data_IF_989342059763
#
_entry.id   IF_989342059763
#
_cell.length_a   1.000
_cell.length_b   1.000
_cell.length_c   1.000
_cell.angle_alpha   90.00
_cell.angle_beta   90.00
_cell.angle_gamma   90.00
#
_symmetry.space_group_name_H-M   'P 1'
#
loop_
_entity.id
_entity.type
_entity.pdbx_description
1 polymer ?
#
# COMPACT_ATOMS: atom_id res chain seq x y z
N UNK A 1 26.03 -25.06 13.11
CA UNK A 1 27.15 -23.71 12.98
C UNK A 1 26.01 -22.96 12.00
N UNK A 2 26.14 -21.63 12.88
CA UNK A 2 25.21 -20.57 11.89
C UNK A 2 26.41 -20.54 10.83
N UNK A 3 26.10 -20.33 9.56
CA UNK A 3 26.49 -20.19 8.46
C UNK A 3 27.28 -18.71 8.57
N UNK A 4 28.25 -18.16 7.99
CA UNK A 4 29.72 -16.94 8.30
C UNK A 4 28.71 -15.88 7.84
N UNK A 5 27.29 -15.76 7.34
CA UNK A 5 26.63 -14.65 7.12
C UNK A 5 25.80 -13.95 8.38
N UNK A 6 25.95 -14.77 9.17
CA UNK A 6 25.36 -14.33 10.80
C UNK A 6 26.46 -13.58 11.47
N UNK A 7 27.24 -14.59 11.18
CA UNK A 7 28.80 -13.74 12.11
C UNK A 7 28.86 -12.15 11.67
N UNK A 8 29.18 -11.86 10.22
CA UNK A 8 29.35 -11.06 9.56
C UNK A 8 28.15 -9.98 9.77
N UNK A 9 27.06 -10.26 9.88
CA UNK A 9 26.22 -8.80 9.97
C UNK A 9 26.00 -8.48 11.48
N UNK A 10 26.44 -9.37 12.35
CA UNK A 10 26.62 -9.21 14.04
C UNK A 10 27.57 -8.56 14.11
N UNK A 11 28.80 -8.47 13.32
CA UNK A 11 29.90 -7.29 12.91
C UNK A 11 29.62 -6.61 12.67
N UNK A 12 28.80 -6.24 11.64
CA UNK A 12 28.24 -4.77 10.91
C UNK A 12 27.85 -4.15 11.99
N UNK A 13 26.81 -4.71 12.47
CA UNK A 13 25.63 -4.04 13.10
C UNK A 13 25.72 -4.33 14.81
N UNK A 14 26.76 -3.10 15.31
CA UNK A 14 27.07 -3.38 17.08
C UNK A 14 25.02 -2.78 17.76
N UNK A 15 24.60 -2.03 17.31
CA UNK A 15 23.32 -1.39 17.34
C UNK A 15 22.32 -2.20 17.77
N UNK A 16 22.13 -3.17 16.51
CA UNK A 16 20.84 -3.93 16.00
C UNK A 16 20.89 -5.52 16.69
N UNK A 17 19.97 -6.12 16.92
CA UNK A 17 20.22 -7.33 17.00
C UNK A 17 20.11 -8.22 16.34
N UNK A 18 20.67 -8.68 15.80
CA UNK A 18 21.16 -10.24 15.13
C UNK A 18 20.68 -11.50 15.97
N UNK A 19 19.78 -12.07 15.16
CA UNK A 19 19.38 -13.07 15.95
C UNK A 19 19.54 -14.12 14.69
N UNK A 20 20.07 -15.27 15.25
CA UNK A 20 20.70 -17.13 14.40
C UNK A 20 20.08 -18.34 15.16
N UNK A 21 18.82 -18.03 16.61
CA UNK A 21 18.55 -18.88 17.11
C UNK A 21 17.61 -19.31 15.92
N UNK A 22 17.81 -20.64 15.99
CA UNK A 22 16.59 -21.87 15.15
C UNK A 22 14.91 -21.52 15.31
N UNK A 23 14.88 -21.47 16.47
CA UNK A 23 13.33 -21.62 17.21
C UNK A 23 12.97 -20.28 16.79
N UNK A 24 13.78 -19.12 17.35
CA UNK A 24 13.53 -17.83 16.71
C UNK A 24 12.63 -17.45 15.59
N UNK A 25 14.27 -17.69 14.83
CA UNK A 25 13.63 -17.58 13.30
C UNK A 25 13.05 -18.54 12.80
N UNK A 26 12.30 -19.86 13.10
CA UNK A 26 11.19 -20.15 12.82
C UNK A 26 9.94 -20.07 13.50
N UNK A 27 9.52 -19.07 14.34
CA UNK A 27 8.91 -18.32 14.81
C UNK A 27 8.42 -16.76 14.47
N UNK A 28 9.63 -16.85 13.47
CA UNK A 28 9.20 -15.56 12.40
C UNK A 28 9.09 -15.80 10.84
N UNK A 29 9.23 -16.76 10.47
CA UNK A 29 9.58 -17.33 9.37
C UNK A 29 7.38 -17.31 8.44
N UNK A 30 7.16 -17.14 9.21
CA UNK A 30 5.66 -17.18 8.44
C UNK A 30 4.79 -16.16 9.16
N UNK A 31 4.28 -15.35 8.28
CA UNK A 31 2.71 -14.35 8.65
C UNK A 31 1.77 -15.15 9.01
N UNK A 32 0.68 -14.51 8.57
CA UNK A 32 -0.68 -15.11 9.16
C UNK A 32 -1.29 -16.06 7.97
N UNK A 33 -0.37 -16.11 6.99
CA UNK A 33 -0.88 -16.74 5.73
C UNK A 33 -1.20 -17.94 5.97
N UNK A 34 -1.86 -19.22 6.66
CA UNK A 34 -1.48 -20.36 7.15
C UNK A 34 -1.62 -21.64 5.66
N UNK A 35 -2.04 -21.03 4.59
CA UNK A 35 -1.46 -21.92 3.11
C UNK A 35 -0.65 -21.70 2.43
N UNK A 36 0.03 -20.39 2.79
CA UNK A 36 1.17 -20.10 1.75
C UNK A 36 2.37 -20.63 2.22
N UNK A 37 3.46 -21.30 1.53
CA UNK A 37 4.79 -22.13 1.80
C UNK A 37 5.98 -20.78 2.17
N UNK A 38 6.51 -21.36 2.84
CA UNK A 38 7.46 -20.31 3.26
C UNK A 38 9.25 -21.28 2.95
N UNK A 39 9.82 -20.17 2.78
CA UNK A 39 11.68 -20.68 2.80
C UNK A 39 11.99 -21.09 4.49
N UNK A 40 13.24 -20.85 4.22
CA UNK A 40 13.93 -21.30 5.99
C UNK A 40 14.72 -19.75 5.59
N UNK A 41 14.66 -19.25 6.51
CA UNK A 41 15.42 -17.62 6.61
C UNK A 41 16.99 -17.85 7.27
N UNK A 42 17.28 -17.13 7.28
CA UNK A 42 19.74 -17.26 7.23
C UNK A 42 19.47 -16.50 8.64
N UNK A 43 18.83 -15.92 8.98
CA UNK A 43 18.97 -14.56 10.16
C UNK A 43 18.05 -13.88 10.22
N UNK A 44 17.74 -12.99 11.53
CA UNK A 44 16.64 -12.46 11.84
C UNK A 44 17.64 -10.74 12.44
N UNK A 45 17.10 -9.69 11.87
CA UNK A 45 17.82 -8.65 12.17
C UNK A 45 16.81 -7.45 12.36
N UNK A 46 16.68 -7.58 14.04
CA UNK A 46 15.85 -6.19 14.44
C UNK A 46 16.51 -5.11 14.45
N UNK A 47 15.98 -4.25 13.46
CA UNK A 47 16.84 -2.78 13.63
C UNK A 47 15.91 -1.82 14.62
N UNK A 48 16.67 -0.59 15.32
CA UNK A 48 16.47 0.36 15.76
C UNK A 48 16.19 1.71 15.43
N UNK A 49 17.35 1.75 14.55
CA UNK A 49 17.34 3.19 13.72
C UNK A 49 17.18 2.39 11.94
N UNK A 50 17.04 3.64 10.76
CA UNK A 50 17.10 3.80 9.43
C UNK A 50 18.44 3.75 9.13
N UNK A 51 19.46 3.84 10.21
CA UNK A 51 21.14 3.49 9.91
C UNK A 51 21.25 1.73 10.03
N UNK A 52 20.88 1.35 10.56
CA UNK A 52 20.70 -0.24 10.27
C UNK A 52 19.94 -1.33 9.57
N UNK A 53 19.03 -0.04 8.70
CA UNK A 53 17.91 -0.95 7.62
C UNK A 53 18.88 -0.44 6.42
N UNK A 54 19.67 0.76 6.46
CA UNK A 54 21.14 1.09 5.02
C UNK A 54 22.00 -0.32 5.19
N UNK A 55 22.35 -0.07 6.42
CA UNK A 55 23.64 -1.21 6.49
C UNK A 55 23.53 -2.80 6.61
N UNK A 56 21.96 -3.40 6.72
CA UNK A 56 21.91 -4.40 5.91
C UNK A 56 21.48 -4.86 4.99
N UNK A 57 20.73 -3.31 3.69
CA UNK A 57 20.23 -3.54 2.47
C UNK A 57 21.81 -3.56 1.47
N UNK A 58 22.78 -2.47 1.98
CA UNK A 58 24.23 -2.70 1.56
C UNK A 58 24.53 -3.95 1.49
N UNK A 59 24.90 -4.70 2.66
CA UNK A 59 25.24 -5.94 3.10
C UNK A 59 24.84 -6.40 2.26
N UNK A 60 23.19 -7.02 2.49
CA UNK A 60 22.86 -7.99 1.06
C UNK A 60 22.68 -7.46 -0.53
N UNK A 61 22.58 -6.29 -0.94
CA UNK A 61 23.30 -5.99 -2.05
C UNK A 61 24.34 -6.56 -1.95
N UNK A 62 25.65 -6.51 -1.55
CA UNK A 62 26.93 -7.01 -1.92
C UNK A 62 26.75 -7.93 -1.95
N UNK A 63 26.59 -9.25 -0.91
CA UNK A 63 26.43 -10.49 -0.74
C UNK A 63 25.27 -11.37 -1.97
N UNK A 64 24.24 -10.54 -2.33
CA UNK A 64 23.17 -10.92 -3.15
C UNK A 64 22.49 -12.21 -2.61
N UNK A 65 22.24 -11.16 -0.98
CA UNK A 65 20.93 -12.14 -0.24
C UNK A 65 19.67 -11.81 -0.06
N UNK A 66 18.48 -12.71 -0.38
CA UNK A 66 17.39 -11.68 -0.26
C UNK A 66 16.89 -11.07 1.45
N UNK A 67 16.15 -9.96 0.99
CA UNK A 67 15.85 -9.43 2.43
C UNK A 67 14.19 -9.67 2.62
N UNK A 68 13.82 -9.79 3.35
CA UNK A 68 12.14 -9.59 3.52
C UNK A 68 11.53 -9.03 4.60
N UNK A 69 11.55 -7.28 4.34
CA UNK A 69 10.89 -6.50 5.70
C UNK A 69 9.33 -6.93 6.33
N UNK A 70 9.83 -6.87 7.36
CA UNK A 70 8.65 -7.68 8.41
C UNK A 70 8.48 -6.47 9.68
N UNK A 71 7.30 -6.05 9.30
CA UNK A 71 6.32 -5.51 11.01
C UNK A 71 5.81 -6.60 11.69
N UNK A 72 4.66 -6.08 12.28
CA UNK A 72 3.98 -7.24 13.08
C UNK A 72 3.61 -8.87 12.35
N UNK A 73 4.02 -8.94 11.24
CA UNK A 73 3.28 -10.28 10.47
C UNK A 73 1.91 -10.45 10.35
N UNK A 74 0.93 -9.44 10.80
CA UNK A 74 -0.47 -9.63 10.50
C UNK A 74 -1.17 -9.78 8.74
N UNK A 75 -0.23 -10.14 8.34
CA UNK A 75 -0.56 -10.29 6.69
C UNK A 75 -0.93 -11.37 6.50
N UNK A 76 -2.20 -12.10 5.13
CA UNK A 76 -2.74 -13.37 4.91
C UNK A 76 -2.43 -13.60 3.71
N UNK A 77 -1.65 -13.11 2.71
CA UNK A 77 -0.91 -13.06 1.80
C UNK A 77 0.29 -14.19 1.72
N UNK A 78 1.10 -13.93 2.79
CA UNK A 78 2.16 -14.23 2.84
C UNK A 78 3.50 -13.52 2.37
N UNK A 79 3.17 -12.11 1.89
CA UNK A 79 4.25 -11.37 1.93
C UNK A 79 5.30 -10.90 2.45
N UNK A 80 5.27 -11.28 4.25
CA UNK A 80 5.84 -11.57 4.87
C UNK A 80 6.52 -12.65 5.14
N UNK A 81 6.32 -13.44 4.56
CA UNK A 81 6.83 -15.13 4.86
C UNK A 81 8.57 -14.92 4.21
N UNK A 82 9.21 -15.94 5.21
CA UNK A 82 10.33 -15.99 5.06
C UNK A 82 10.59 -16.94 3.65
N UNK A 83 11.92 -16.27 2.76
CA UNK A 83 12.39 -16.91 1.36
C UNK A 83 13.68 -17.32 1.82
N UNK A 84 13.99 -18.51 1.22
CA UNK A 84 14.90 -19.48 2.07
C UNK A 84 16.40 -18.51 1.75
N UNK A 85 17.29 -18.80 2.47
CA UNK A 85 18.42 -17.78 2.98
C UNK A 85 18.35 -16.82 3.46
N UNK A 86 17.22 -15.97 3.33
CA UNK A 86 16.50 -14.40 3.72
C UNK A 86 17.03 -13.88 5.01
N UNK A 87 17.46 -12.83 4.87
CA UNK A 87 17.27 -11.85 6.02
C UNK A 87 16.21 -11.80 6.34
N UNK A 88 15.43 -11.81 7.62
CA UNK A 88 14.12 -11.37 7.87
C UNK A 88 14.68 -9.93 8.55
N UNK A 89 14.42 -8.88 8.31
CA UNK A 89 14.73 -7.48 8.55
C UNK A 89 12.94 -6.89 9.18
N UNK A 90 12.90 -7.35 10.59
CA UNK A 90 12.28 -6.83 11.75
C UNK A 90 12.39 -5.61 12.37
N UNK A 91 10.81 -4.81 11.49
CA UNK A 91 11.02 -3.19 11.58
C UNK A 91 10.31 -2.75 12.83
N UNK A 92 9.43 -3.74 13.78
CA UNK A 92 8.98 -3.66 14.68
C UNK A 92 9.36 -2.73 15.87
N UNK A 93 10.90 -2.92 16.53
CA UNK A 93 11.18 -2.26 17.20
C UNK A 93 11.22 -0.38 16.48
N UNK A 94 11.12 -0.27 15.73
CA UNK A 94 11.18 1.15 14.95
C UNK A 94 9.62 1.72 15.16
N UNK A 95 9.26 2.25 16.55
CA UNK A 95 8.18 2.11 16.96
C UNK A 95 7.69 3.52 18.03
N UNK A 96 8.33 4.90 17.13
CA UNK A 96 8.13 6.67 18.06
C UNK A 96 7.45 6.47 16.88
N UNK A 97 5.98 7.51 17.81
CA UNK A 97 5.69 8.59 17.17
C UNK A 97 6.31 9.99 17.20
N UNK A 98 6.87 10.18 16.39
CA UNK A 98 8.09 11.35 15.65
C UNK A 98 7.41 12.79 16.17
N UNK A 99 6.35 13.23 15.35
CA UNK A 99 5.33 14.15 15.64
C UNK A 99 4.18 13.88 15.61
N UNK A 100 3.51 14.96 16.11
CA UNK A 100 1.87 15.38 16.03
C UNK A 100 1.69 16.53 15.64
N UNK A 101 1.45 17.09 14.68
CA UNK A 101 0.94 18.30 14.18
C UNK A 101 -0.74 18.83 14.02
N UNK A 102 -1.18 19.19 14.35
CA UNK A 102 -2.51 18.95 14.67
C UNK A 102 -3.08 20.64 14.12
N UNK A 103 -2.50 21.65 13.61
CA UNK A 103 -2.49 22.49 12.66
C UNK A 103 -2.26 21.84 11.15
N UNK A 104 -1.43 21.27 11.24
CA UNK A 104 -1.07 20.79 9.83
C UNK A 104 -1.72 19.35 9.61
N UNK A 105 -2.85 18.71 10.33
CA UNK A 105 -2.98 17.38 10.82
C UNK A 105 -2.52 16.60 9.86
N UNK A 106 -0.66 16.56 10.76
CA UNK A 106 -0.38 15.42 10.14
C UNK A 106 0.20 14.71 11.79
N UNK A 107 0.93 12.97 11.31
CA UNK A 107 1.89 12.99 12.05
C UNK A 107 2.96 12.16 11.08
N UNK A 108 4.08 12.40 11.94
CA UNK A 108 5.67 11.06 11.52
C UNK A 108 5.59 10.31 12.60
N UNK A 109 5.64 9.35 11.87
CA UNK A 109 5.99 8.33 12.66
C UNK A 109 6.95 7.06 12.18
N UNK A 110 7.78 6.47 12.80
CA UNK A 110 8.02 5.36 12.69
C UNK A 110 7.57 3.76 12.03
N UNK A 111 8.03 3.23 11.30
CA UNK A 111 7.15 1.97 10.50
C UNK A 111 6.63 1.29 11.85
N UNK A 112 7.01 0.70 12.38
CA UNK A 112 6.80 -0.08 13.58
C UNK A 112 5.90 0.46 14.93
N UNK A 113 5.84 1.50 14.47
CA UNK A 113 3.97 2.10 15.17
C UNK A 113 2.93 1.43 15.27
N UNK A 114 2.32 0.70 16.24
CA UNK A 114 0.66 -0.19 15.99
C UNK A 114 0.11 0.79 15.46
N UNK A 115 -0.86 0.52 14.68
CA UNK A 115 -2.27 1.28 14.31
C UNK A 115 -2.93 1.91 15.40
N UNK A 116 -3.54 1.18 16.26
CA UNK A 116 -4.46 1.30 17.32
C UNK A 116 -3.54 2.45 18.55
N UNK A 117 -1.87 2.24 18.62
CA UNK A 117 -1.48 3.38 19.39
C UNK A 117 -1.17 4.31 18.68
N UNK A 118 -1.20 4.65 17.75
CA UNK A 118 -1.41 6.22 16.49
C UNK A 118 -2.74 6.56 17.19
N UNK A 119 -3.81 5.66 16.83
CA UNK A 119 -4.96 6.43 17.02
C UNK A 119 -5.30 6.74 18.07
N UNK A 120 -4.58 6.03 19.32
CA UNK A 120 -4.61 6.82 20.59
C UNK A 120 -3.89 7.80 20.92
N UNK A 121 -2.93 8.18 20.07
CA UNK A 121 -2.14 9.42 20.52
C UNK A 121 -2.66 10.71 19.41
N UNK A 122 -3.53 10.55 18.52
CA UNK A 122 -3.72 11.43 17.80
C UNK A 122 -5.11 11.94 18.56
N UNK A 123 -5.96 10.85 18.65
CA UNK A 123 -7.63 11.22 19.46
C UNK A 123 -7.20 12.32 20.99
N UNK A 124 -5.55 12.20 21.40
CA UNK A 124 -5.29 12.99 22.83
C UNK A 124 -5.19 14.28 22.57
N UNK A 125 -5.00 14.59 21.16
CA UNK A 125 -5.29 15.70 20.42
C UNK A 125 -6.27 16.19 19.53
N UNK A 126 -7.38 15.97 19.88
CA UNK A 126 -8.94 15.49 19.33
C UNK A 126 -8.56 15.63 17.58
N UNK A 127 -7.68 14.64 17.17
CA UNK A 127 -7.52 14.17 15.76
C UNK A 127 -7.73 12.58 15.74
N UNK A 128 -7.81 12.07 14.53
CA UNK A 128 -8.09 10.45 13.87
C UNK A 128 -7.74 10.44 13.00
N UNK A 129 -6.96 9.30 13.39
CA UNK A 129 -6.28 8.34 11.53
C UNK A 129 -7.24 7.44 11.72
N UNK A 130 -7.84 7.55 10.12
CA UNK A 130 -9.13 7.06 10.14
C UNK A 130 -8.66 5.58 9.30
N UNK A 131 -7.70 4.81 8.37
CA UNK A 131 -7.31 3.47 8.37
C UNK A 131 -7.43 2.55 9.78
N UNK A 132 -8.53 1.87 9.70
CA UNK A 132 -8.80 0.90 10.56
C UNK A 132 -9.00 -0.63 10.20
N UNK A 133 -7.87 -1.31 9.78
CA UNK A 133 -7.74 -2.74 9.46
C UNK A 133 -8.10 -3.71 10.45
N UNK A 134 -8.64 -5.02 10.16
CA UNK A 134 -9.24 -5.82 11.14
C UNK A 134 -8.30 -6.04 12.11
N UNK A 135 -7.12 -5.94 11.55
CA UNK A 135 -5.69 -6.12 12.51
C UNK A 135 -5.22 -4.53 13.58
N UNK A 136 -6.25 -3.92 13.17
CA UNK A 136 -5.54 -2.20 14.06
C UNK A 136 -4.99 -2.59 15.61
N UNK A 137 -5.34 -3.48 16.18
CA UNK A 137 -4.59 -3.57 17.57
C UNK A 137 -2.88 -4.42 17.59
N UNK A 138 -2.82 -5.12 16.33
CA UNK A 138 -1.50 -5.96 16.30
C UNK A 138 -0.87 -5.37 14.94
N UNK A 139 -1.56 -4.49 13.78
CA UNK A 139 -0.77 -4.57 12.82
C UNK A 139 0.20 -2.75 12.65
N UNK A 140 0.97 -2.68 12.19
CA UNK A 140 2.33 -1.45 12.19
C UNK A 140 1.83 -0.87 11.15
N UNK A 141 2.28 0.33 11.27
CA UNK A 141 1.65 1.76 9.87
C UNK A 141 2.91 1.19 8.90
N UNK A 142 3.86 0.80 8.82
CA UNK A 142 4.30 0.29 7.60
C UNK A 142 4.36 -1.00 6.99
N UNK A 143 3.71 -2.03 7.84
CA UNK A 143 2.74 -2.79 6.68
C UNK A 143 1.74 -2.67 6.21
N UNK A 144 1.02 -2.10 7.17
CA UNK A 144 -0.60 -1.10 6.39
C UNK A 144 0.07 -0.33 5.41
N UNK A 145 0.99 0.60 5.12
CA UNK A 145 1.24 1.42 4.21
C UNK A 145 1.96 0.40 2.76
N UNK A 146 2.56 -0.82 3.15
CA UNK A 146 3.33 -2.10 2.32
C UNK A 146 2.17 -2.94 1.84
N UNK A 147 1.11 -2.86 2.47
CA UNK A 147 -0.13 -3.62 1.79
C UNK A 147 -1.48 -2.84 1.25
N UNK A 148 -1.14 -1.56 1.52
CA UNK A 148 -2.11 -0.48 1.04
C UNK A 148 -3.71 -1.26 2.15
N UNK A 149 -3.27 -1.00 3.25
CA UNK A 149 -4.05 -1.76 3.85
C UNK A 149 -5.43 -0.92 3.85
N UNK A 150 -7.16 -1.52 4.05
CA UNK A 150 -8.51 -0.97 3.90
C UNK A 150 -8.72 -1.58 5.11
N UNK A 151 -9.58 -0.87 5.52
CA UNK A 151 -10.90 -1.30 6.65
C UNK A 151 -12.25 -1.29 6.81
N UNK A 152 -13.18 -1.76 7.81
CA UNK A 152 -14.30 -1.17 7.58
C UNK A 152 -14.90 -0.46 7.24
N UNK A 153 -14.38 0.78 7.85
CA UNK A 153 -14.75 2.41 7.17
C UNK A 153 -13.82 2.77 5.82
N UNK A 154 -13.55 1.86 5.20
CA UNK A 154 -12.89 2.40 3.83
C UNK A 154 -13.60 2.95 3.02
N UNK A 155 -14.95 2.31 3.22
CA UNK A 155 -16.44 2.62 2.09
C UNK A 155 -16.52 4.38 2.53
N UNK A 156 -16.05 4.90 3.52
CA UNK A 156 -16.80 6.34 3.97
C UNK A 156 -15.13 7.44 3.88
N UNK A 157 -13.95 6.47 4.39
CA UNK A 157 -12.91 7.41 4.67
C UNK A 157 -11.52 6.46 3.83
N UNK A 158 -11.69 6.05 2.72
CA UNK A 158 -10.66 5.33 1.85
C UNK A 158 -9.73 4.41 2.74
N UNK A 159 -8.52 4.31 1.75
CA UNK A 159 -7.33 3.26 2.30
C UNK A 159 -6.63 3.94 2.55
N UNK A 160 -5.23 2.79 2.97
CA UNK A 160 -4.55 3.59 4.15
C UNK A 160 -3.15 4.37 2.25
N UNK A 161 -3.27 3.93 1.32
CA UNK A 161 -2.80 4.93 0.88
C UNK A 161 -3.13 6.33 0.60
N UNK A 162 -4.57 6.88 0.91
CA UNK A 162 -5.26 8.10 0.73
C UNK A 162 -4.84 8.79 1.76
N UNK A 163 -3.94 7.92 3.12
CA UNK A 163 -3.57 8.87 4.61
C UNK A 163 -2.06 9.07 4.33
N UNK A 164 -1.17 8.66 3.30
CA UNK A 164 0.52 8.78 2.90
C UNK A 164 0.70 9.76 2.27
N UNK A 165 1.13 10.69 3.15
CA UNK A 165 1.43 12.00 2.42
C UNK A 165 3.40 12.40 1.63
N UNK A 166 3.74 11.35 2.53
CA UNK A 166 5.22 10.78 2.18
C UNK A 166 6.03 10.07 2.83
N UNK A 167 7.11 9.16 2.55
CA UNK A 167 7.69 8.08 3.06
C UNK A 167 9.49 8.53 2.78
N UNK A 168 9.70 8.00 3.80
CA UNK A 168 11.53 7.56 3.77
C UNK A 168 11.67 5.98 3.94
N UNK A 169 12.35 5.96 2.63
CA UNK A 169 12.51 4.53 1.73
C UNK A 169 14.12 4.36 1.91
N UNK A 170 14.18 2.89 2.43
CA UNK A 170 15.64 2.52 1.70
C UNK A 170 15.61 1.83 0.70
N UNK A 171 16.27 1.77 -0.55
CA UNK A 171 16.36 0.80 -1.95
C UNK A 171 16.95 -0.20 -1.96
N UNK A 172 17.08 -1.48 -2.58
CA UNK A 172 18.07 -2.63 -2.23
C UNK A 172 18.84 -2.35 -2.50
N UNK A 173 19.79 -1.01 -3.18
CA UNK A 173 21.49 -0.92 -2.92
C UNK A 173 21.82 0.05 -1.50
N UNK A 174 21.41 0.20 -0.55
CA UNK A 174 21.35 1.28 0.43
C UNK A 174 20.74 2.23 0.51
N UNK A 175 20.34 3.07 -1.00
CA UNK A 175 20.00 4.55 -1.16
C UNK A 175 19.02 4.89 0.02
N UNK A 176 18.41 5.91 0.72
CA UNK A 176 17.41 6.81 0.92
C UNK A 176 16.92 7.91 0.00
N UNK A 177 15.31 7.18 -0.26
CA UNK A 177 14.88 7.87 -0.58
C UNK A 177 13.47 8.68 -0.42
N UNK A 178 13.41 9.70 0.00
CA UNK A 178 12.40 10.35 0.43
C UNK A 178 11.23 10.93 -0.65
N UNK A 179 9.76 11.12 -0.65
CA UNK A 179 8.90 10.87 -1.48
C UNK A 179 7.86 11.61 -0.67
N UNK A 180 7.21 12.26 -1.48
CA UNK A 180 5.99 13.38 -1.24
C UNK A 180 6.21 14.38 -0.91
N UNK A 181 5.47 15.00 0.21
CA UNK A 181 5.42 16.38 0.56
C UNK A 181 4.63 16.46 1.92
N UNK A 182 5.35 17.31 3.07
CA UNK A 182 4.24 17.48 4.55
C UNK A 182 3.36 18.68 4.01
N UNK A 183 3.46 19.73 3.02
CA UNK A 183 1.68 20.48 2.50
C UNK A 183 0.99 19.80 2.02
N UNK A 184 -0.20 20.24 1.92
CA UNK A 184 -1.10 19.35 1.98
C UNK A 184 -1.36 19.28 0.19
N UNK A 185 -0.80 20.21 -0.36
CA UNK A 185 -0.83 19.94 -2.22
C UNK A 185 1.02 19.60 -2.51
N UNK A 186 1.23 18.75 -3.17
CA UNK A 186 2.11 18.24 -3.91
C UNK A 186 2.10 18.05 -5.22
N UNK A 187 2.45 18.81 -6.35
CA UNK A 187 2.14 18.67 -7.77
C UNK A 187 3.39 18.53 -8.96
N UNK A 188 4.23 18.48 -8.00
CA UNK A 188 5.76 18.74 -8.27
C UNK A 188 6.47 17.14 -8.71
N UNK A 189 6.37 16.80 -10.26
CA UNK A 189 6.95 14.89 -10.24
C UNK A 189 5.78 14.41 -10.40
N UNK A 190 6.75 13.08 -10.28
CA UNK A 190 6.03 11.88 -10.29
C UNK A 190 5.56 11.46 -8.67
N UNK A 191 4.34 10.97 -8.78
CA UNK A 191 4.04 10.41 -7.32
C UNK A 191 4.74 8.47 -6.85
N UNK A 192 5.57 8.95 -6.39
CA UNK A 192 6.61 8.21 -5.63
C UNK A 192 6.22 7.54 -4.38
N UNK A 193 5.40 8.03 -3.80
CA UNK A 193 4.88 7.63 -2.28
C UNK A 193 3.30 6.59 -2.84
N UNK A 194 2.65 6.78 -4.00
CA UNK A 194 2.08 5.78 -4.19
C UNK A 194 2.37 4.15 -4.83
N UNK A 195 3.60 4.54 -5.65
CA UNK A 195 4.29 3.49 -5.81
C UNK A 195 4.75 2.53 -4.94
N UNK A 196 5.27 3.20 -3.69
CA UNK A 196 5.86 2.09 -2.97
C UNK A 196 4.61 1.74 -1.66
N UNK A 197 3.68 2.68 -1.52
CA UNK A 197 2.51 1.99 -1.03
C UNK A 197 1.68 0.60 -1.91
N UNK A 198 1.58 -0.09 -0.81
CA UNK A 198 0.93 -1.29 -1.81
C UNK A 198 2.12 -2.28 -2.11
N UNK A 199 3.02 -1.96 -2.29
CA UNK A 199 4.20 -2.46 -3.00
C UNK A 199 4.80 -3.94 -2.26
N UNK A 200 4.27 -3.53 -1.04
CA UNK A 200 4.30 -5.20 -0.23
C UNK A 200 6.01 -5.30 0.09
N UNK A 201 6.64 -4.16 0.12
CA UNK A 201 8.19 -4.27 0.79
C UNK A 201 9.11 -4.82 -0.68
N UNK A 202 8.47 -5.11 -1.88
CA UNK A 202 8.95 -5.02 -3.05
C UNK A 202 10.25 -4.48 -3.42
N UNK A 203 9.35 -3.03 -3.41
CA UNK A 203 10.51 -1.66 -3.99
C UNK A 203 11.60 -1.51 -3.13
N UNK A 204 11.50 -1.49 -2.15
CA UNK A 204 12.44 -0.78 -0.73
C UNK A 204 11.66 -1.30 0.61
N UNK A 205 12.44 -0.50 1.74
CA UNK A 205 11.90 -0.83 3.11
C UNK A 205 11.16 0.55 3.82
N UNK A 206 10.07 0.84 3.62
CA UNK A 206 9.82 1.66 4.76
C UNK A 206 10.48 2.09 6.17
N UNK A 207 10.85 3.02 6.37
CA UNK A 207 11.70 3.53 7.63
C UNK A 207 10.91 4.58 8.06
N UNK A 208 10.48 5.52 7.53
CA UNK A 208 9.14 6.42 7.83
C UNK A 208 8.35 6.76 7.19
N UNK A 209 7.21 7.37 7.95
CA UNK A 209 5.75 7.67 6.99
C UNK A 209 5.69 9.05 7.71
N UNK A 210 5.02 10.17 7.12
CA UNK A 210 4.42 11.21 7.14
C UNK A 210 2.60 11.27 6.27
N UNK A 211 2.07 11.11 7.92
CA UNK A 211 0.64 10.27 8.04
C UNK A 211 -0.42 11.61 8.05
N UNK A 212 -1.92 11.51 6.95
CA UNK A 212 -2.34 12.43 7.01
C UNK A 212 -3.34 12.38 8.19
N UNK A 213 -3.72 13.38 9.00
CA UNK A 213 -4.64 13.34 9.74
C UNK A 213 -6.15 13.90 9.67
N UNK A 214 -6.96 13.64 10.27
CA UNK A 214 -8.52 14.07 10.33
C UNK A 214 -8.86 14.59 11.62
N UNK A 215 -9.96 16.05 11.58
CA UNK A 215 -10.68 15.68 12.72
C UNK A 215 -11.33 14.95 13.36
N UNK A 216 -11.19 14.63 14.71
CA UNK A 216 -12.19 13.36 15.57
C UNK A 216 -13.84 13.83 14.79
N UNK A 217 -14.30 12.80 14.24
CA UNK A 217 -15.59 12.82 14.00
C UNK A 217 -17.16 12.98 15.38
N UNK A 218 -17.67 13.14 15.10
CA UNK A 218 -18.57 13.14 16.57
C UNK A 218 -19.02 11.55 16.64
N UNK A 219 -19.65 10.80 17.45
CA UNK A 219 -19.72 9.72 17.33
C UNK A 219 -20.45 9.13 16.70
N UNK A 220 -19.97 7.89 16.26
CA UNK A 220 -21.05 7.32 15.33
C UNK A 220 -22.72 6.93 15.92
N UNK A 221 -23.32 7.05 15.16
CA UNK A 221 -24.61 6.32 15.20
C UNK A 221 -24.58 4.94 14.38
N UNK A 222 -24.86 3.78 15.16
CA UNK A 222 -24.87 2.81 14.76
C UNK A 222 -26.57 2.17 14.62
N UNK A 223 -27.00 1.51 13.69
CA UNK A 223 -27.93 0.73 13.65
C UNK A 223 -27.66 -0.75 12.89
N UNK A 224 -28.45 -1.72 13.43
CA UNK A 224 -28.28 -2.70 13.43
C UNK A 224 -30.01 -3.30 12.17
N UNK A 225 -30.10 -3.27 10.97
CA UNK A 225 -30.78 -3.77 10.76
C UNK A 225 -31.22 -5.19 10.78
N UNK A 226 -32.02 -5.79 10.69
CA UNK A 226 -32.78 -6.83 10.64
C UNK A 226 -33.09 -7.38 9.34
N UNK A 227 -33.12 -8.21 8.60
CA UNK A 227 -33.38 -8.62 7.24
C UNK A 227 -33.68 -10.00 7.39
N UNK A 228 -34.82 -10.24 6.50
CA UNK A 228 -34.97 -11.98 6.29
C UNK A 228 -34.67 -12.69 5.56
N UNK A 229 -33.85 -11.91 4.24
CA UNK A 229 -33.19 -12.58 3.57
C UNK A 229 -31.80 -11.23 2.64
N UNK A 230 -30.91 -12.00 1.94
CA UNK A 230 -29.95 -11.25 1.18
C UNK A 230 -30.40 -10.93 0.59
N UNK A 231 -31.29 -11.03 -0.16
CA UNK A 231 -31.87 -10.34 -1.41
C UNK A 231 -32.31 -8.63 -1.07
N UNK A 232 -33.26 -8.84 -0.23
CA UNK A 232 -33.80 -7.95 1.12
C UNK A 232 -32.22 -6.85 1.15
N UNK A 233 -30.90 -7.27 1.32
CA UNK A 233 -29.86 -6.65 2.00
C UNK A 233 -29.20 -5.12 0.93
N UNK A 234 -29.81 -5.30 -0.07
CA UNK A 234 -29.19 -4.89 -1.55
C UNK A 234 -29.92 -3.30 -1.27
N UNK A 235 -29.00 -2.21 -1.15
CA UNK A 235 -29.28 -0.79 -0.99
C UNK A 235 -30.35 -0.63 -2.03
N UNK A 236 -31.49 0.12 -1.72
CA UNK A 236 -32.25 0.81 -2.54
C UNK A 236 -31.25 1.58 -3.36
N UNK A 237 -31.83 1.92 -4.60
CA UNK A 237 -31.09 2.54 -5.42
C UNK A 237 -31.92 4.15 -4.95
N UNK A 238 -30.47 4.80 -4.95
CA UNK A 238 -30.83 6.12 -4.82
C UNK A 238 -32.34 7.14 -5.54
N UNK A 239 -33.27 7.30 -4.44
CA UNK A 239 -34.68 7.83 -4.60
C UNK A 239 -33.95 8.94 -5.53
N UNK A 240 -34.20 9.04 -6.98
CA UNK A 240 -33.91 10.07 -7.79
C UNK A 240 -33.43 10.42 -9.12
N UNK A 241 -32.39 8.84 -9.23
CA UNK A 241 -31.93 8.35 -10.45
C UNK A 241 -32.84 8.07 -11.33
N UNK A 242 -33.31 8.21 -12.07
CA UNK A 242 -34.25 7.61 -13.73
C UNK A 242 -33.21 6.77 -13.69
N UNK A 243 -33.49 5.36 -13.96
CA UNK A 243 -32.54 4.65 -14.86
C UNK A 243 -32.64 4.95 -16.11
N UNK A 244 -31.25 4.99 -16.48
CA UNK A 244 -30.48 4.96 -17.91
C UNK A 244 -31.31 4.36 -18.27
N UNK A 245 -31.87 3.73 -19.41
CA UNK A 245 -32.35 3.57 -21.07
C UNK A 245 -31.27 2.17 -20.37
N UNK A 246 -31.82 0.96 -20.92
CA UNK A 246 -30.88 -0.41 -20.25
C UNK A 246 -29.92 -0.61 -21.38
N UNK A 247 -28.21 -0.04 -20.83
CA UNK A 247 -27.55 -0.14 -21.87
C UNK A 247 -27.08 -1.76 -21.45
N UNK A 248 -27.36 -2.16 -22.38
CA UNK A 248 -27.01 -4.00 -22.26
C UNK A 248 -25.28 -3.95 -22.27
N UNK A 249 -24.81 -4.11 -20.62
CA UNK A 249 -23.48 -4.35 -20.27
C UNK A 249 -22.77 -5.96 -20.85
N UNK A 250 -22.46 -5.75 -22.03
CA UNK A 250 -21.41 -7.09 -22.59
C UNK A 250 -20.92 -7.12 -21.47
N UNK A 251 -20.75 -8.16 -20.75
CA UNK A 251 -19.83 -9.12 -19.89
C UNK A 251 -19.01 -9.45 -20.68
N UNK A 252 -17.44 -9.10 -20.60
CA UNK A 252 -16.56 -10.02 -21.49
C UNK A 252 -16.27 -11.50 -20.71
N UNK A 253 -16.73 -12.46 -20.94
CA UNK A 253 -16.64 -13.81 -20.24
C UNK A 253 -14.92 -14.62 -20.90
N UNK A 254 -13.66 -14.66 -20.29
CA UNK A 254 -12.79 -14.62 -20.83
C UNK A 254 -12.16 -16.19 -20.99
N UNK A 255 -13.23 -17.41 -21.20
CA UNK A 255 -13.31 -18.57 -21.30
C UNK A 255 -13.29 -19.01 -22.64
N UNK A 256 -14.07 -18.68 -23.38
CA UNK A 256 -14.11 -18.96 -24.60
C UNK A 256 -13.57 -18.06 -25.92
N UNK A 257 -12.88 -17.92 -26.84
CA UNK A 257 -12.47 -16.65 -27.53
C UNK A 257 -13.53 -16.74 -28.78
N UNK A 258 -14.69 -16.78 -28.79
CA UNK A 258 -15.93 -16.61 -29.52
C UNK A 258 -17.32 -15.88 -29.62
N UNK A 259 -17.54 -14.99 -30.65
CA UNK A 259 -18.52 -14.03 -30.00
C UNK A 259 -19.88 -14.81 -30.68
N UNK A 260 -20.62 -14.93 -29.92
CA UNK A 260 -22.01 -15.54 -30.25
C UNK A 260 -22.96 -14.77 -30.13
N UNK A 261 -23.55 -14.03 -31.34
CA UNK A 261 -25.20 -13.23 -31.25
C UNK A 261 -26.25 -14.37 -31.60
N UNK A 262 -27.14 -14.78 -30.53
CA UNK A 262 -28.30 -15.48 -31.36
C UNK A 262 -29.21 -14.33 -31.19
N UNK A 263 -29.58 -14.16 -32.50
CA UNK A 263 -30.91 -13.56 -33.09
C UNK A 263 -32.31 -13.87 -33.24
N UNK A 264 -33.42 -13.54 -32.87
CA UNK A 264 -34.54 -13.74 -33.34
C UNK A 264 -34.84 -12.60 -34.77
N UNK A 265 -35.24 -13.02 -35.49
CA UNK A 265 -35.89 -12.22 -37.33
C UNK A 265 -37.27 -12.20 -37.21
N UNK A 266 -37.13 -10.80 -37.51
CA UNK A 266 -38.64 -10.55 -38.42
C UNK A 266 -38.37 -9.46 -39.19
N UNK A 267 -38.89 -8.81 -40.28
CA UNK A 267 -39.01 -7.34 -40.65
C UNK A 267 -38.19 -7.02 -41.24
N UNK A 268 -37.74 -7.03 -42.90
CA UNK A 268 -38.12 -6.14 -43.99
C UNK A 268 -37.47 -4.45 -44.11
N UNK A 269 -36.58 -3.93 -44.55
CA UNK A 269 -36.34 -3.39 -45.71
C UNK A 269 -35.69 -2.24 -45.57
N UNK A 270 -35.05 -1.46 -46.67
CA UNK A 270 -34.28 -0.86 -47.37
C UNK A 270 -33.37 -0.08 -46.69
N UNK A 271 -31.51 -0.57 -47.25
CA UNK A 271 -30.22 0.22 -47.22
C UNK A 271 -30.72 1.46 -48.00
N UNK A 272 -30.24 2.71 -47.75
CA UNK A 272 -29.20 3.14 -49.01
C UNK A 272 -27.50 3.46 -48.11
N UNK A 273 -26.59 3.24 -48.66
CA UNK A 273 -25.55 3.23 -48.82
C UNK A 273 -24.82 5.07 -48.76
N UNK A 274 -24.21 5.52 -48.61
CA UNK A 274 -22.89 6.39 -48.94
C UNK A 274 -21.86 6.56 -47.53
N UNK A 275 -20.76 7.29 -47.61
CA UNK A 275 -19.76 6.70 -47.28
C UNK A 275 -18.80 8.29 -46.68
N UNK A 276 -17.74 8.08 -46.11
CA UNK A 276 -16.82 8.91 -45.47
C UNK A 276 -17.03 9.42 -43.94
N UNK A 277 -16.13 9.56 -42.74
CA UNK A 277 -14.47 9.71 -43.50
C UNK A 277 -13.81 9.31 -41.91
N UNK A 278 -12.29 9.07 -42.72
CA UNK A 278 -11.55 8.50 -40.93
C UNK A 278 -10.99 9.77 -40.97
N UNK A 279 -11.02 10.47 -39.93
CA UNK A 279 -10.31 11.96 -39.32
C UNK A 279 -8.62 11.57 -38.94
N UNK A 280 -8.07 12.40 -39.67
CA UNK A 280 -6.62 12.09 -39.27
C UNK A 280 -6.30 13.09 -37.77
N UNK A 281 -5.29 12.64 -37.17
CA UNK A 281 -4.96 13.53 -36.05
C UNK A 281 -3.76 14.73 -37.29
N UNK A 282 -3.61 15.93 -36.56
CA UNK A 282 -3.27 17.40 -36.99
C UNK A 282 -2.06 17.26 -35.95
N UNK A 283 -0.52 17.45 -35.89
CA UNK A 283 0.11 17.89 -35.17
C UNK A 283 0.24 19.42 -36.16
N UNK A 284 0.34 20.19 -35.04
CA UNK A 284 0.43 21.47 -34.68
C UNK A 284 1.87 21.64 -34.86
N UNK A 285 2.72 22.19 -35.62
CA UNK A 285 4.26 22.80 -35.82
C UNK A 285 4.48 24.19 -35.16
N UNK A 286 5.14 24.32 -33.94
CA UNK A 286 5.33 25.89 -33.54
C UNK A 286 6.91 26.51 -34.17
N UNK A 287 6.60 27.64 -35.13
CA UNK A 287 7.12 28.53 -35.41
C UNK A 287 7.42 29.63 -34.36
N UNK A 288 9.19 29.31 -34.35
CA UNK A 288 9.66 30.86 -33.52
C UNK A 288 9.50 31.78 -34.36
N UNK A 289 9.13 33.06 -33.94
CA UNK A 289 8.94 34.55 -34.73
C UNK A 289 10.30 35.06 -33.85
N UNK A 290 11.08 35.97 -34.50
CA UNK A 290 12.09 37.24 -33.76
C UNK A 290 11.20 38.44 -33.99
N UNK A 291 11.71 39.11 -33.20
CA UNK A 291 11.53 40.50 -32.88
C UNK A 291 12.34 41.29 -33.80
N UNK A 292 11.53 42.38 -33.94
CA UNK A 292 12.28 43.59 -34.98
C UNK A 292 12.79 44.78 -33.65
N UNK A 293 13.55 45.41 -34.21
CA UNK A 293 14.33 46.55 -33.19
C UNK A 293 13.81 48.07 -33.59
N UNK A 294 13.99 48.82 -33.13
CA UNK A 294 13.29 50.27 -33.27
C UNK A 294 11.81 50.79 -34.08
#
# INVERSE_FOLDING_TARGET
>A
MPGPLGEELAALLPGATVVLDRDVLGAHATDRATFCPHGTPAALVRTACREDVVAVMEFAALKRVPVVPQGARSGVAGGANAVDGAILLDLTPMNRILDIDPVELTAKVEPGVLNAELSRAVAREGLYYPPDPSSTEFSTIGGNIATNAGGLCCVKYGVTADYVRGLSVVLADGRVLDTGTATAKGVAGYDLTRLFTGSEGTLGVITQATLSLRTQPPPPLRRRPSRSSPRSAQPAPPSGVSSPSRARRRCWNSSTGHRSTSSEATGNSGFPTTPRRCFSFNTTTTTTRTAPTR
#
